data_IF_559419133075
#
_entry.id   IF_559419133075
#
_cell.length_a   1.000
_cell.length_b   1.000
_cell.length_c   1.000
_cell.angle_alpha   90.00
_cell.angle_beta   90.00
_cell.angle_gamma   90.00
#
_symmetry.space_group_name_H-M   'P 1'
#
loop_
_entity.id
_entity.type
_entity.pdbx_description
1 polymer ?
#
# COMPACT_ATOMS: atom_id res chain seq x y z
N UNK A 1 -16.45 6.05 13.16
CA UNK A 1 -16.13 4.74 12.39
C UNK A 1 -16.25 3.62 13.28
N UNK A 2 -16.77 3.78 14.49
CA UNK A 2 -17.38 2.51 15.40
C UNK A 2 -16.25 1.66 16.21
N UNK A 3 -14.99 2.48 16.28
CA UNK A 3 -14.14 2.71 17.65
C UNK A 3 -14.49 2.84 18.84
N UNK A 4 -14.43 2.27 19.88
CA UNK A 4 -14.49 2.73 21.51
C UNK A 4 -12.98 3.67 21.75
N UNK A 5 -11.82 3.27 21.00
CA UNK A 5 -10.65 4.23 21.75
C UNK A 5 -10.00 4.18 19.93
N UNK A 6 -9.82 5.38 19.94
CA UNK A 6 -8.74 6.09 18.88
C UNK A 6 -7.90 6.66 19.24
N UNK A 7 -6.42 6.64 18.95
CA UNK A 7 -4.81 7.23 18.94
C UNK A 7 -4.72 7.48 17.82
N UNK A 8 -4.94 8.89 17.31
CA UNK A 8 -4.80 9.58 15.94
C UNK A 8 -3.54 9.57 15.48
N UNK A 9 -2.62 9.39 14.09
CA UNK A 9 -1.98 9.79 13.42
C UNK A 9 -2.08 10.26 11.86
N UNK A 10 -1.76 11.83 11.58
CA UNK A 10 -2.38 11.99 10.32
C UNK A 10 -1.20 12.45 9.16
N UNK A 11 -1.27 12.32 8.52
CA UNK A 11 0.40 12.24 7.67
C UNK A 11 1.17 11.18 7.62
N UNK A 12 2.33 12.02 7.06
CA UNK A 12 3.88 11.08 6.93
C UNK A 12 4.86 11.37 7.59
N UNK A 13 5.93 10.78 7.80
CA UNK A 13 7.11 11.37 8.11
C UNK A 13 6.77 11.72 9.53
N UNK A 14 8.32 12.17 9.97
CA UNK A 14 8.43 12.87 11.29
C UNK A 14 7.17 14.36 11.60
N UNK A 15 6.59 14.48 10.25
CA UNK A 15 5.79 15.79 9.94
C UNK A 15 4.11 14.92 10.64
N UNK A 16 3.86 14.12 10.94
CA UNK A 16 2.64 13.37 11.38
C UNK A 16 2.23 14.00 12.77
N UNK A 17 0.81 14.36 11.67
CA UNK A 17 -0.34 15.35 12.93
C UNK A 17 -1.37 14.62 14.28
N UNK A 18 -2.27 15.34 14.74
CA UNK A 18 -3.03 14.25 14.97
C UNK A 18 -2.55 14.21 16.59
N UNK A 19 -3.04 13.35 17.44
CA UNK A 19 -2.45 12.97 18.89
C UNK A 19 -1.53 12.98 18.86
N UNK A 20 -0.30 12.21 18.09
CA UNK A 20 1.04 12.34 17.94
C UNK A 20 1.27 13.86 18.30
N UNK A 21 1.58 14.81 18.08
CA UNK A 21 1.93 15.86 18.20
C UNK A 21 1.79 16.38 19.55
N UNK A 22 0.63 16.27 20.34
CA UNK A 22 0.96 16.03 21.46
C UNK A 22 1.58 15.31 22.66
N UNK A 23 1.48 14.10 21.77
CA UNK A 23 2.68 13.13 23.16
C UNK A 23 3.80 13.80 22.61
N UNK A 24 4.21 13.82 21.67
CA UNK A 24 5.64 14.69 21.38
C UNK A 24 6.06 15.73 22.23
N UNK A 25 5.07 16.60 21.88
CA UNK A 25 5.39 17.89 22.48
C UNK A 25 5.56 17.62 24.24
N UNK A 26 4.65 16.98 25.09
CA UNK A 26 5.08 16.30 26.33
C UNK A 26 6.14 16.00 26.45
N UNK A 27 6.80 14.91 25.40
CA UNK A 27 8.02 14.49 25.89
C UNK A 27 9.13 15.11 25.61
N UNK A 28 9.40 16.01 24.52
CA UNK A 28 10.13 17.00 23.97
C UNK A 28 9.59 18.69 23.59
N UNK A 29 9.57 19.45 24.88
CA UNK A 29 8.93 20.51 24.09
C UNK A 29 9.75 21.16 23.77
N UNK A 30 8.77 21.98 22.34
CA UNK A 30 9.91 22.68 21.60
C UNK A 30 9.73 21.78 20.31
N UNK A 31 9.09 20.38 20.41
CA UNK A 31 9.13 19.64 19.37
C UNK A 31 9.11 19.51 17.64
N UNK A 32 8.40 21.35 17.31
CA UNK A 32 8.24 21.70 16.56
C UNK A 32 10.02 21.75 15.49
N UNK A 33 10.52 22.28 16.54
CA UNK A 33 12.76 22.40 16.19
C UNK A 33 13.16 20.83 15.77
N UNK A 34 12.43 20.05 15.99
CA UNK A 34 12.81 18.56 15.46
C UNK A 34 12.29 17.93 14.23
N UNK A 35 11.57 18.73 13.52
CA UNK A 35 10.19 17.62 12.69
C UNK A 35 11.28 18.50 11.57
N UNK A 36 10.51 18.00 10.57
CA UNK A 36 11.33 18.21 8.91
C UNK A 36 12.15 18.42 8.30
N UNK A 37 12.52 19.32 7.07
CA UNK A 37 13.53 19.39 6.61
C UNK A 37 14.20 20.77 6.70
N UNK A 38 13.92 21.33 7.31
CA UNK A 38 14.50 22.75 8.27
C UNK A 38 15.23 22.30 9.40
N UNK A 39 14.78 21.56 10.00
CA UNK A 39 15.42 20.66 11.20
C UNK A 39 16.20 19.61 11.29
N UNK A 40 16.50 19.27 10.34
CA UNK A 40 16.95 17.96 9.35
C UNK A 40 18.49 17.76 10.04
N UNK A 41 19.18 16.31 11.05
CA UNK A 41 20.27 16.63 11.12
C UNK A 41 21.27 16.73 9.93
N UNK A 42 22.64 16.80 9.63
CA UNK A 42 23.48 16.68 8.91
C UNK A 42 23.54 15.05 8.11
N UNK A 43 23.26 15.42 6.58
CA UNK A 43 23.51 14.06 5.72
C UNK A 43 23.52 14.43 4.12
N UNK A 44 24.21 13.05 3.70
CA UNK A 44 24.24 13.57 2.39
C UNK A 44 23.72 13.23 0.89
N UNK A 45 22.34 12.31 0.93
CA UNK A 45 21.88 12.55 0.28
C UNK A 45 20.63 13.60 -0.21
N UNK A 46 20.13 13.39 -1.73
CA UNK A 46 19.98 14.61 -1.89
C UNK A 46 18.33 14.01 -2.65
N UNK A 47 17.69 13.36 -3.26
CA UNK A 47 16.68 12.62 -3.32
C UNK A 47 15.23 13.29 -2.58
N UNK A 48 14.63 13.82 -3.47
CA UNK A 48 13.25 14.88 -3.25
C UNK A 48 12.23 14.03 -2.13
N UNK A 49 11.95 14.79 -1.09
CA UNK A 49 11.49 14.13 0.39
C UNK A 49 12.03 13.28 1.04
N UNK A 50 13.24 13.54 0.99
CA UNK A 50 14.32 12.91 2.01
C UNK A 50 15.09 13.98 3.04
N UNK A 51 14.98 13.11 3.88
CA UNK A 51 15.93 13.83 5.26
C UNK A 51 15.95 13.45 6.32
N UNK A 52 17.28 13.77 6.92
CA UNK A 52 17.63 12.66 8.22
C UNK A 52 17.19 13.56 9.12
N UNK A 53 15.95 12.80 9.97
CA UNK A 53 14.98 13.32 11.23
C UNK A 53 15.69 13.86 12.42
N UNK A 54 15.69 14.80 12.97
CA UNK A 54 16.09 14.97 14.29
C UNK A 54 15.51 14.53 15.60
N UNK A 55 14.21 14.15 15.43
CA UNK A 55 13.22 13.08 16.36
C UNK A 55 13.70 11.47 16.41
N UNK A 56 14.11 11.58 18.10
CA UNK A 56 14.61 10.63 18.46
C UNK A 56 13.87 9.15 17.89
N UNK A 57 14.81 8.07 17.91
CA UNK A 57 13.89 6.82 17.79
C UNK A 57 12.50 6.46 18.72
N UNK A 58 12.70 6.60 19.85
CA UNK A 58 11.92 6.16 20.97
C UNK A 58 10.92 7.10 20.57
N UNK A 59 10.76 8.43 20.05
CA UNK A 59 9.45 9.59 19.79
C UNK A 59 9.17 9.42 18.54
N UNK A 60 9.42 8.36 17.44
CA UNK A 60 9.34 8.53 16.60
C UNK A 60 7.95 8.46 15.97
N UNK A 61 6.69 8.39 15.06
CA UNK A 61 5.38 8.20 14.83
C UNK A 61 5.06 6.93 14.82
N UNK A 62 6.05 5.98 14.35
CA UNK A 62 6.16 4.37 14.18
C UNK A 62 6.11 3.71 15.62
N UNK A 63 7.34 4.33 16.59
CA UNK A 63 7.45 4.17 17.73
C UNK A 63 6.19 4.55 18.67
N UNK A 64 5.59 5.82 18.26
CA UNK A 64 4.33 6.13 19.34
C UNK A 64 3.07 5.40 18.57
N UNK A 65 3.00 4.73 17.66
CA UNK A 65 1.89 3.69 17.46
C UNK A 65 1.93 2.46 17.83
N UNK A 66 3.06 1.83 17.88
CA UNK A 66 3.48 0.75 18.97
C UNK A 66 3.40 0.57 20.63
N UNK A 67 3.82 1.80 21.13
CA UNK A 67 3.45 2.17 22.73
C UNK A 67 2.39 1.99 23.08
N UNK A 68 1.42 2.65 22.26
CA UNK A 68 -0.05 2.91 22.66
C UNK A 68 -0.53 1.23 22.47
N UNK A 69 -0.12 0.57 21.23
CA UNK A 69 -0.59 -0.79 21.07
C UNK A 69 -0.47 -1.49 22.09
N UNK A 70 0.87 -1.36 22.66
CA UNK A 70 1.21 -2.42 23.38
C UNK A 70 0.82 -1.96 24.86
N UNK A 71 0.23 -0.30 25.09
CA UNK A 71 -0.33 0.36 26.12
C UNK A 71 -1.55 -0.53 26.55
N UNK A 72 -2.57 -0.59 25.34
CA UNK A 72 -3.52 -0.96 24.65
C UNK A 72 -3.88 -2.81 25.60
N UNK A 73 -3.07 -3.37 24.77
CA UNK A 73 -3.08 -5.03 24.94
C UNK A 73 -3.22 -5.06 26.61
N UNK A 74 -1.98 -4.22 27.44
CA UNK A 74 -1.54 -4.26 28.72
C UNK A 74 -3.14 -4.18 29.58
N UNK A 75 -3.72 -2.96 29.27
CA UNK A 75 -5.23 -2.93 30.20
C UNK A 75 -5.84 -3.48 29.44
N UNK A 76 -6.21 -3.82 28.33
CA UNK A 76 -7.34 -5.18 27.88
C UNK A 76 -7.26 -6.17 28.69
N UNK A 77 -5.90 -6.56 28.81
CA UNK A 77 -5.51 -7.61 29.75
C UNK A 77 -5.99 -7.61 31.74
N UNK A 78 -5.67 -6.25 31.57
CA UNK A 78 -5.26 -6.02 33.28
C UNK A 78 -7.11 -5.35 33.82
N UNK A 79 -7.99 -5.35 32.85
CA UNK A 79 -9.49 -5.04 33.14
C UNK A 79 -10.48 -6.30 32.90
N UNK A 80 -9.82 -7.86 32.75
CA UNK A 80 -10.22 -8.85 32.77
C UNK A 80 -11.51 -8.94 32.17
N UNK A 81 -11.24 -7.86 30.46
CA UNK A 81 -12.34 -8.37 29.57
C UNK A 81 -12.61 -9.43 29.31
N UNK A 82 -14.19 -10.13 28.71
CA UNK A 82 -14.28 -10.95 28.06
C UNK A 82 -14.40 -11.11 26.70
N UNK A 83 -14.86 -9.86 26.50
CA UNK A 83 -15.07 -9.60 25.23
C UNK A 83 -13.96 -9.59 24.24
N UNK A 84 -13.97 -9.80 23.00
CA UNK A 84 -12.78 -9.97 22.21
C UNK A 84 -13.05 -8.41 21.53
N UNK A 85 -11.08 -8.20 21.37
CA UNK A 85 -10.59 -6.91 20.57
C UNK A 85 -11.20 -6.94 19.28
N UNK A 86 -10.84 -6.13 18.48
CA UNK A 86 -10.36 -5.64 17.23
C UNK A 86 -9.56 -4.36 17.50
N UNK A 87 -8.26 -4.51 16.95
CA UNK A 87 -7.14 -3.81 16.89
C UNK A 87 -6.80 -3.22 15.61
N UNK A 88 -6.52 -1.93 15.36
CA UNK A 88 -6.08 -1.43 13.86
C UNK A 88 -5.11 -0.87 14.34
N UNK A 89 -4.16 -1.38 13.89
CA UNK A 89 -2.02 -0.03 13.70
C UNK A 89 -2.14 -0.04 12.70
N UNK A 90 -2.08 0.97 12.30
CA UNK A 90 -1.79 1.37 10.96
C UNK A 90 -0.60 2.77 11.16
N UNK A 91 0.35 2.10 10.93
CA UNK A 91 1.51 3.09 10.26
C UNK A 91 1.55 3.20 9.10
N UNK A 92 2.16 5.07 9.08
CA UNK A 92 2.69 5.69 8.36
C UNK A 92 3.77 5.49 7.33
N UNK A 93 4.70 4.46 8.04
CA UNK A 93 5.67 4.32 7.23
C UNK A 93 5.40 2.85 6.71
N UNK A 94 6.02 2.52 5.13
CA UNK A 94 7.42 3.33 4.74
C UNK A 94 6.65 4.55 3.80
N UNK A 95 5.30 5.02 3.84
CA UNK A 95 5.62 6.30 2.82
C UNK A 95 6.25 7.47 2.93
N UNK A 96 6.94 8.36 2.02
CA UNK A 96 7.83 8.82 1.70
C UNK A 96 6.77 10.42 2.52
N UNK A 97 7.92 11.27 3.67
CA UNK A 97 8.80 11.70 3.17
C UNK A 97 9.92 10.60 3.89
N UNK A 98 11.01 10.44 3.11
CA UNK A 98 11.49 8.98 3.62
C UNK A 98 12.73 9.53 5.03
N UNK A 99 12.38 9.46 5.67
CA UNK A 99 13.02 9.91 7.33
C UNK A 99 12.99 8.98 8.06
N UNK A 100 13.54 7.63 7.66
CA UNK A 100 13.78 6.80 9.13
C UNK A 100 14.49 6.96 10.53
N UNK A 101 14.72 7.16 11.62
CA UNK A 101 14.98 7.62 12.60
C UNK A 101 16.81 7.04 12.65
N UNK A 102 17.30 7.51 13.88
CA UNK A 102 18.28 6.94 14.43
C UNK A 102 19.00 5.86 13.39
N UNK A 103 19.17 4.64 14.00
CA UNK A 103 19.84 3.21 13.16
C UNK A 103 19.47 3.03 11.67
N UNK A 104 17.73 3.39 11.87
CA UNK A 104 17.50 3.11 10.60
C UNK A 104 18.03 3.50 9.22
N UNK A 105 18.40 4.92 9.36
CA UNK A 105 19.28 5.99 8.55
C UNK A 105 20.02 5.31 7.70
N UNK A 106 20.82 4.54 8.62
CA UNK A 106 22.42 4.09 8.27
C UNK A 106 22.04 2.90 7.94
N UNK A 107 20.74 2.18 7.98
CA UNK A 107 21.14 0.70 8.19
C UNK A 107 21.33 0.15 6.45
N UNK A 108 20.81 0.76 5.37
CA UNK A 108 21.31 0.02 4.05
C UNK A 108 22.10 1.36 3.32
N UNK A 109 22.68 0.39 2.24
CA UNK A 109 23.64 1.69 1.91
C UNK A 109 22.99 1.43 0.40
N UNK A 110 22.34 2.83 -0.51
CA UNK A 110 22.08 3.10 -1.88
C UNK A 110 23.17 2.40 -2.65
N UNK A 111 24.15 2.50 -2.74
CA UNK A 111 24.70 1.44 -3.85
C UNK A 111 24.87 0.40 -3.65
N UNK A 112 23.99 -1.07 -2.69
CA UNK A 112 23.66 -1.65 -2.88
C UNK A 112 22.27 -2.09 -2.91
N UNK A 113 21.61 -1.03 -3.25
CA UNK A 113 19.84 -1.51 -3.85
C UNK A 113 20.12 -1.71 -5.52
N UNK A 114 19.45 -2.85 -5.49
CA UNK A 114 19.38 -3.08 -7.19
C UNK A 114 17.65 -2.18 -7.74
N UNK A 115 18.14 -2.23 -8.91
CA UNK A 115 16.40 -1.39 -9.52
C UNK A 115 16.24 -2.62 -10.28
N UNK A 116 14.90 -2.14 -10.48
CA UNK A 116 13.79 -2.74 -11.14
C UNK A 116 14.20 -3.19 -12.63
N UNK A 117 13.90 -4.17 -13.28
CA UNK A 117 14.13 -4.66 -14.24
C UNK A 117 13.42 -3.59 -15.61
N UNK A 118 12.21 -2.74 -15.28
CA UNK A 118 11.90 -1.82 -16.10
C UNK A 118 13.18 -0.28 -15.69
N UNK A 119 13.40 -0.29 -15.02
CA UNK A 119 14.57 1.29 -14.64
C UNK A 119 15.17 1.37 -16.55
N UNK A 120 15.83 0.27 -16.65
CA UNK A 120 16.68 0.39 -18.09
C UNK A 120 16.46 -0.51 -18.98
N UNK A 121 15.38 -0.06 -19.70
CA UNK A 121 15.05 -1.08 -21.51
C UNK A 121 15.40 0.21 -22.45
N UNK A 122 15.68 -0.70 -23.57
CA UNK A 122 15.38 -0.32 -24.66
C UNK A 122 13.99 0.05 -25.71
N UNK A 123 13.13 -0.43 -24.62
CA UNK A 123 11.34 -0.66 -25.83
C UNK A 123 10.96 1.01 -25.09
N UNK A 124 10.15 1.58 -26.47
CA UNK A 124 9.69 2.76 -26.10
C UNK A 124 8.64 3.05 -24.85
N UNK A 125 8.37 3.87 -24.11
CA UNK A 125 7.93 3.91 -23.00
C UNK A 125 6.63 3.86 -23.37
N UNK A 126 5.23 3.06 -22.83
CA UNK A 126 4.21 3.92 -22.62
C UNK A 126 3.39 5.44 -22.34
N UNK A 127 2.62 5.60 -22.94
CA UNK A 127 1.71 7.03 -22.91
C UNK A 127 2.26 7.88 -21.74
N UNK A 128 1.66 6.53 -20.62
CA UNK A 128 1.64 6.98 -19.14
C UNK A 128 3.03 7.72 -18.55
N UNK A 129 3.97 6.64 -18.86
CA UNK A 129 5.63 6.94 -18.48
C UNK A 129 6.14 8.30 -19.08
N UNK A 130 5.89 8.13 -20.16
CA UNK A 130 6.53 8.95 -21.37
C UNK A 130 5.68 10.67 -20.69
N UNK A 131 4.49 10.56 -20.25
CA UNK A 131 4.24 11.75 -19.84
C UNK A 131 4.93 11.86 -18.96
N UNK A 132 5.38 11.90 -17.63
CA UNK A 132 6.39 12.00 -16.45
C UNK A 132 7.24 11.92 -17.17
N UNK A 133 8.20 11.50 -18.11
CA UNK A 133 9.33 11.95 -18.45
C UNK A 133 9.51 13.27 -19.02
N UNK A 134 8.26 13.30 -19.91
CA UNK A 134 8.99 14.53 -20.34
C UNK A 134 8.54 15.96 -20.08
N UNK A 135 8.23 15.79 -18.52
CA UNK A 135 7.95 16.71 -16.84
C UNK A 135 9.32 17.06 -16.59
N UNK A 136 9.90 15.37 -16.57
CA UNK A 136 11.14 16.12 -15.91
C UNK A 136 11.78 16.31 -16.84
N UNK A 137 12.25 16.33 -18.50
CA UNK A 137 12.90 16.94 -19.23
C UNK A 137 12.49 18.17 -19.28
N UNK A 138 11.31 19.01 -19.23
CA UNK A 138 10.91 20.55 -19.34
C UNK A 138 11.06 21.01 -17.99
N UNK A 139 11.61 20.35 -17.18
CA UNK A 139 11.51 21.00 -15.59
C UNK A 139 10.18 21.09 -15.01
N UNK A 140 9.45 20.61 -15.23
CA UNK A 140 7.34 21.14 -15.13
C UNK A 140 7.26 20.48 -13.79
N UNK A 141 8.23 18.86 -13.85
CA UNK A 141 7.76 17.87 -12.49
C UNK A 141 7.97 18.43 -11.19
N UNK A 142 6.89 18.29 -10.62
CA UNK A 142 6.52 18.29 -8.89
C UNK A 142 7.14 17.10 -7.84
N UNK A 143 7.86 17.58 -7.60
CA UNK A 143 8.72 16.34 -6.93
C UNK A 143 8.36 16.75 -5.38
N UNK A 144 7.49 17.11 -5.07
CA UNK A 144 7.51 17.36 -3.52
C UNK A 144 6.07 16.81 -3.64
N UNK A 145 5.29 16.77 -2.06
CA UNK A 145 3.85 16.39 -2.31
C UNK A 145 3.84 14.91 -2.51
N UNK A 146 2.72 14.68 -2.70
CA UNK A 146 2.18 13.35 -3.11
C UNK A 146 2.13 12.80 -4.92
N UNK A 147 2.74 13.55 -5.18
CA UNK A 147 2.61 13.72 -6.88
C UNK A 147 3.76 12.78 -7.28
N UNK A 148 3.07 11.83 -8.42
CA UNK A 148 4.08 10.69 -9.45
C UNK A 148 5.09 11.59 -9.81
N UNK A 149 6.18 11.22 -10.06
CA UNK A 149 7.29 11.89 -11.31
C UNK A 149 8.16 11.01 -11.17
N UNK A 150 9.21 11.49 -12.37
CA UNK A 150 10.67 10.82 -13.19
C UNK A 150 11.38 11.01 -12.50
N UNK A 151 12.02 9.97 -11.83
CA UNK A 151 13.39 10.15 -10.67
C UNK A 151 14.66 9.55 -11.84
N UNK A 152 15.77 10.41 -10.93
CA UNK A 152 16.86 9.77 -11.01
C UNK A 152 17.82 8.99 -10.17
N UNK A 153 18.10 7.95 -10.94
CA UNK A 153 18.99 6.74 -10.31
C UNK A 153 19.84 6.57 -9.03
N UNK A 154 20.52 7.58 -8.74
CA UNK A 154 20.68 8.45 -7.07
C UNK A 154 19.81 7.97 -6.51
N UNK A 155 18.57 9.22 -6.86
CA UNK A 155 17.66 9.30 -5.72
C UNK A 155 16.56 8.12 -5.65
N UNK A 156 16.79 7.49 -6.63
CA UNK A 156 16.20 5.73 -6.56
C UNK A 156 16.53 4.84 -5.41
N UNK A 157 17.69 4.65 -5.42
CA UNK A 157 18.96 4.37 -4.74
C UNK A 157 18.48 4.72 -3.59
N UNK A 158 18.72 5.54 -3.47
CA UNK A 158 18.72 6.72 -2.03
C UNK A 158 16.80 6.33 -1.14
N UNK A 159 16.32 6.37 -1.81
CA UNK A 159 14.71 6.07 -1.19
C UNK A 159 14.43 4.62 -1.09
N UNK A 160 15.20 3.64 -1.47
CA UNK A 160 14.96 2.50 -1.62
C UNK A 160 15.72 2.07 -0.10
N UNK A 161 16.99 2.65 0.20
CA UNK A 161 17.87 2.56 0.78
C UNK A 161 16.99 2.84 2.29
N UNK A 162 16.66 4.16 2.00
CA UNK A 162 15.54 4.38 3.73
C UNK A 162 14.32 4.14 3.74
N UNK A 163 13.85 3.43 2.34
CA UNK A 163 12.36 2.64 2.65
C UNK A 163 12.98 0.90 3.22
N UNK A 164 13.64 0.22 3.14
CA UNK A 164 14.15 -0.92 3.51
C UNK A 164 14.52 -0.38 5.45
N UNK A 165 15.16 0.88 5.65
CA UNK A 165 15.23 0.98 6.38
C UNK A 165 13.90 1.39 7.36
N UNK A 166 12.74 2.12 7.30
CA UNK A 166 11.27 1.92 7.53
C UNK A 166 10.91 0.77 7.70
N UNK A 167 10.86 -0.12 6.78
CA UNK A 167 10.16 -1.54 7.02
C UNK A 167 10.64 -2.42 8.08
N UNK A 168 12.25 -2.14 8.17
CA UNK A 168 12.57 -2.43 9.61
C UNK A 168 12.40 -2.05 10.38
N UNK A 169 11.98 -0.46 10.43
CA UNK A 169 11.51 -0.26 11.99
C UNK A 169 9.98 -0.44 12.28
N UNK A 170 9.16 -0.91 11.07
CA UNK A 170 7.85 -1.32 11.37
C UNK A 170 8.00 -2.93 11.62
N UNK A 171 8.89 -3.56 10.97
CA UNK A 171 9.01 -5.19 11.80
C UNK A 171 9.22 -5.28 13.00
N UNK A 172 10.80 -4.59 13.07
CA UNK A 172 10.58 -4.64 14.87
C UNK A 172 9.89 -4.12 15.40
N UNK A 173 8.57 -2.98 14.94
CA UNK A 173 7.32 -2.74 15.75
C UNK A 173 6.34 -3.90 15.89
N UNK A 174 6.01 -4.52 14.83
CA UNK A 174 5.51 -5.75 14.68
C UNK A 174 5.66 -6.93 15.91
N UNK A 175 7.68 -7.39 15.49
CA UNK A 175 8.02 -8.23 17.02
C UNK A 175 7.45 -7.97 18.13
N UNK A 176 7.24 -6.71 18.59
CA UNK A 176 7.50 -6.39 19.97
C UNK A 176 5.73 -6.58 20.03
N UNK A 177 4.98 -6.16 18.97
CA UNK A 177 3.72 -6.31 19.47
C UNK A 177 2.89 -8.19 19.93
N UNK A 178 4.01 -8.58 18.50
CA UNK A 178 3.88 -10.26 18.68
C UNK A 178 4.44 -10.72 20.26
N UNK A 179 5.48 -10.14 20.69
CA UNK A 179 6.00 -10.28 22.36
C UNK A 179 5.28 -9.83 23.24
N UNK A 180 4.25 -8.93 23.05
CA UNK A 180 3.42 -8.29 23.90
C UNK A 180 2.40 -9.44 24.29
N UNK A 181 1.63 -9.73 22.87
CA UNK A 181 0.60 -10.75 22.59
C UNK A 181 0.96 -12.11 23.65
N UNK A 182 2.10 -12.64 23.49
CA UNK A 182 2.84 -13.73 24.32
C UNK A 182 3.16 -13.61 25.27
N UNK A 183 3.51 -12.58 25.96
CA UNK A 183 4.02 -12.35 27.33
C UNK A 183 2.49 -12.47 27.86
N UNK A 184 1.28 -11.98 27.19
CA UNK A 184 0.09 -11.39 28.28
C UNK A 184 -0.97 -12.80 28.17
N UNK A 185 -0.18 -13.83 26.84
CA UNK A 185 -1.29 -15.00 27.44
C UNK A 185 -2.22 -14.80 26.23
N UNK A 186 -1.85 -13.74 25.24
CA UNK A 186 -3.25 -13.33 24.33
C UNK A 186 -2.63 -14.00 23.22
N UNK A 187 -1.71 -14.40 22.45
CA UNK A 187 -0.71 -14.84 20.88
C UNK A 187 -1.97 -16.32 20.73
N UNK A 188 -2.87 -17.27 21.64
CA UNK A 188 -3.30 -18.05 21.16
C UNK A 188 -4.54 -18.20 21.02
N UNK A 189 -4.76 -17.05 20.57
CA UNK A 189 -6.48 -16.33 20.97
C UNK A 189 -6.42 -15.05 20.09
N UNK A 190 -6.01 -14.66 19.32
CA UNK A 190 -5.72 -13.46 18.67
C UNK A 190 -5.34 -13.64 17.01
N UNK A 191 -6.21 -13.42 16.06
CA UNK A 191 -5.99 -14.12 14.55
C UNK A 191 -5.06 -12.36 14.53
N UNK A 192 -3.54 -12.92 13.91
CA UNK A 192 -3.22 -11.39 13.41
C UNK A 192 -3.10 -11.15 11.92
N UNK A 193 -3.67 -9.97 11.12
CA UNK A 193 -3.36 -9.45 9.55
C UNK A 193 -2.83 -8.80 9.42
N UNK A 194 -1.62 -8.67 8.64
CA UNK A 194 -0.46 -7.80 8.52
C UNK A 194 -1.13 -7.57 6.75
N UNK A 195 -1.05 -6.50 6.16
CA UNK A 195 -1.56 -5.92 5.13
C UNK A 195 -0.70 -4.42 5.11
N UNK A 196 -0.59 -3.77 3.74
CA UNK A 196 -0.78 -2.64 3.11
C UNK A 196 -1.73 -1.91 2.36
N UNK A 197 -1.61 -0.33 2.27
CA UNK A 197 -3.13 -0.34 1.24
C UNK A 197 -2.12 0.02 -0.06
N UNK A 198 -1.28 0.39 -0.11
CA UNK A 198 -0.64 0.41 -1.68
C UNK A 198 0.63 -0.16 -1.81
N UNK A 199 1.35 -0.72 -2.66
CA UNK A 199 2.81 -0.12 -2.38
C UNK A 199 3.29 1.31 -3.00
N UNK A 200 4.51 1.20 -3.55
CA UNK A 200 5.46 2.59 -4.28
C UNK A 200 5.78 1.94 -5.62
N UNK A 201 5.84 3.01 -6.62
CA UNK A 201 6.58 2.96 -7.77
C UNK A 201 8.39 2.63 -8.01
N UNK A 202 9.02 3.05 -6.91
CA UNK A 202 10.33 3.16 -6.49
C UNK A 202 11.37 2.55 -7.53
N UNK A 203 11.21 3.32 -8.42
CA UNK A 203 11.91 3.08 -9.37
C UNK A 203 11.18 2.09 -10.84
N UNK A 204 10.43 1.42 -10.22
CA UNK A 204 9.65 0.89 -11.47
C UNK A 204 9.17 2.14 -12.82
N UNK A 205 9.70 1.83 -14.15
CA UNK A 205 10.19 2.75 -15.30
C UNK A 205 10.06 4.24 -15.04
N UNK A 206 11.45 4.03 -13.70
CA UNK A 206 12.11 5.09 -13.44
C UNK A 206 10.79 6.16 -12.69
N UNK A 207 9.91 5.70 -12.21
CA UNK A 207 8.89 6.47 -11.42
C UNK A 207 8.94 6.48 -10.23
N UNK A 208 8.75 7.35 -9.37
CA UNK A 208 8.57 7.36 -8.07
C UNK A 208 7.33 7.49 -7.45
N UNK A 209 6.42 6.95 -5.91
CA UNK A 209 5.31 7.39 -5.14
C UNK A 209 4.70 6.77 -5.81
N UNK A 210 3.39 6.95 -6.08
CA UNK A 210 2.20 6.26 -6.62
C UNK A 210 1.44 7.80 -7.35
N UNK A 211 0.33 7.06 -8.07
CA UNK A 211 -0.65 7.52 -8.85
C UNK A 211 -1.25 6.78 -10.04
N UNK A 212 -2.16 7.42 -10.57
CA UNK A 212 -3.31 5.77 -11.56
C UNK A 212 -2.57 5.30 -12.59
N UNK A 213 -0.82 4.78 -12.24
CA UNK A 213 -0.10 4.19 -13.14
C UNK A 213 0.07 2.49 -12.37
N UNK A 214 -0.58 1.68 -12.54
CA UNK A 214 -0.81 0.46 -11.59
C UNK A 214 0.33 -1.19 -12.07
N UNK A 215 1.19 -0.22 -11.90
CA UNK A 215 2.66 -1.81 -11.91
C UNK A 215 2.65 -2.52 -10.95
N UNK A 216 3.44 -3.64 -11.18
CA UNK A 216 3.50 -4.04 -9.94
C UNK A 216 3.58 -3.95 -8.43
N UNK A 217 5.08 -2.78 -8.63
CA UNK A 217 5.38 -2.51 -7.33
C UNK A 217 4.32 -1.82 -6.34
N UNK A 218 3.48 -0.91 -7.20
CA UNK A 218 1.98 -0.18 -6.88
C UNK A 218 1.18 -0.91 -6.36
N UNK A 219 0.26 -1.90 -7.40
CA UNK A 219 -0.65 -2.55 -7.09
C UNK A 219 -0.48 -3.97 -5.65
N UNK A 220 0.49 -4.50 -5.96
CA UNK A 220 0.83 -5.71 -5.42
C UNK A 220 1.04 -5.55 -4.01
N UNK A 221 0.44 -6.04 -2.45
CA UNK A 221 0.75 -5.65 -1.34
C UNK A 221 0.98 -6.91 -1.14
N UNK A 222 2.04 -6.78 0.58
CA UNK A 222 2.08 -7.96 1.70
C UNK A 222 0.23 -8.43 1.56
N UNK A 223 -0.24 -9.58 1.76
CA UNK A 223 -1.12 -10.13 3.14
C UNK A 223 -0.74 -10.98 3.92
N UNK A 224 -0.29 -11.35 5.05
CA UNK A 224 -0.31 -12.71 5.99
C UNK A 224 -1.67 -12.15 7.15
N UNK A 225 -2.23 -13.81 6.66
CA UNK A 225 -3.23 -13.85 7.93
C UNK A 225 -2.88 -15.41 9.09
N UNK A 226 -2.61 -15.05 9.82
CA UNK A 226 -1.87 -15.82 10.78
C UNK A 226 -2.86 -15.77 11.77
N UNK A 227 -3.69 -17.41 11.90
CA UNK A 227 -4.63 -17.77 12.58
C UNK A 227 -4.76 -18.66 13.41
N UNK A 228 -4.98 -19.09 15.01
CA UNK A 228 -4.51 -19.71 16.13
C UNK A 228 -4.83 -21.43 15.61
N UNK A 229 -6.51 -21.04 15.58
CA UNK A 229 -7.05 -22.37 15.24
C UNK A 229 -6.70 -22.67 13.35
N UNK A 230 -5.92 -22.85 13.26
CA UNK A 230 -5.00 -22.68 11.68
C UNK A 230 -5.06 -23.71 11.16
N UNK A 231 -6.16 -23.99 10.44
CA UNK A 231 -6.51 -25.31 9.29
C UNK A 231 -5.04 -25.38 8.95
N UNK A 232 -4.33 -24.55 8.63
CA UNK A 232 -3.01 -24.62 7.78
C UNK A 232 -2.04 -24.29 8.64
N UNK A 233 -0.83 -25.02 8.65
CA UNK A 233 0.09 -25.30 9.17
C UNK A 233 1.40 -24.41 8.53
N UNK A 234 1.06 -23.58 8.23
CA UNK A 234 2.01 -22.16 7.23
C UNK A 234 1.79 -22.80 5.88
N UNK A 235 1.44 -21.79 4.83
CA UNK A 235 1.33 -22.14 3.72
C UNK A 235 1.56 -20.91 2.86
N UNK A 236 1.10 -20.95 1.45
CA UNK A 236 1.34 -19.76 0.44
C UNK A 236 -0.06 -20.27 -0.22
N UNK A 237 -0.54 -19.40 -0.74
CA UNK A 237 -2.02 -19.48 -1.72
C UNK A 237 -2.09 -18.26 -2.75
N UNK A 238 -1.61 -19.11 -4.30
CA UNK A 238 -2.09 -18.01 -5.16
C UNK A 238 -3.11 -17.43 -5.67
N UNK A 239 -4.27 -17.61 -5.13
CA UNK A 239 -5.56 -17.33 -5.31
C UNK A 239 -5.61 -15.81 -5.86
N UNK A 240 -6.13 -15.17 -6.27
CA UNK A 240 -6.40 -13.83 -7.09
C UNK A 240 -7.39 -13.22 -5.83
N UNK A 241 -6.74 -12.07 -4.75
CA UNK A 241 -7.35 -11.51 -3.88
C UNK A 241 -6.85 -9.66 -4.22
N UNK A 242 -7.75 -9.10 -3.73
CA UNK A 242 -7.78 -7.69 -3.21
C UNK A 242 -7.93 -7.55 -1.64
N UNK A 243 -7.24 -5.81 -1.49
CA UNK A 243 -8.19 -5.46 -0.32
C UNK A 243 -9.56 -5.31 0.42
N UNK A 244 -10.35 -5.56 -0.94
CA UNK A 244 -11.75 -5.51 -0.33
C UNK A 244 -12.15 -6.85 -0.03
N UNK A 245 -11.26 -8.25 0.01
CA UNK A 245 -11.64 -9.05 0.54
C UNK A 245 -11.64 -9.20 2.42
N UNK A 246 -10.56 -8.74 2.15
CA UNK A 246 -9.98 -8.29 3.84
C UNK A 246 -11.09 -8.29 4.58
N UNK A 247 -12.16 -7.15 4.43
CA UNK A 247 -13.63 -6.92 5.71
C UNK A 247 -14.38 -8.14 5.61
N UNK A 248 -14.51 -8.91 4.09
CA UNK A 248 -15.58 -9.96 4.09
C UNK A 248 -14.39 -11.23 4.93
N UNK A 249 -13.37 -11.34 4.98
CA UNK A 249 -13.28 -12.48 5.20
C UNK A 249 -12.74 -12.51 7.12
N UNK A 250 -12.93 -11.20 7.70
CA UNK A 250 -12.69 -11.14 9.08
C UNK A 250 -14.16 -11.16 9.64
N UNK A 251 -15.40 -11.03 9.00
CA UNK A 251 -16.89 -10.74 9.09
C UNK A 251 -17.16 -12.05 9.12
N UNK A 252 -16.83 -13.36 8.36
CA UNK A 252 -16.37 -15.13 7.92
C UNK A 252 -16.05 -15.33 9.10
N UNK A 253 -14.81 -15.27 9.48
CA UNK A 253 -13.90 -15.63 10.33
C UNK A 253 -14.64 -15.42 11.88
N UNK A 254 -15.58 -14.10 12.09
CA UNK A 254 -15.80 -13.73 13.27
C UNK A 254 -17.68 -14.48 13.43
N UNK A 255 -17.80 -15.58 12.43
CA UNK A 255 -19.61 -15.60 12.02
C UNK A 255 -20.37 -14.78 11.80
N UNK A 256 -19.94 -13.69 11.76
CA UNK A 256 -21.60 -12.75 11.02
C UNK A 256 -21.17 -12.72 9.59
N UNK A 257 -22.50 -12.53 9.25
CA UNK A 257 -23.00 -12.65 7.99
C UNK A 257 -22.77 -11.11 7.12
N UNK A 258 -22.53 -11.08 6.17
CA UNK A 258 -21.73 -9.82 5.39
C UNK A 258 -23.13 -8.85 5.00
N UNK A 259 -22.95 -7.72 5.34
CA UNK A 259 -24.01 -6.87 5.15
C UNK A 259 -23.97 -6.25 3.83
N UNK A 260 -24.57 -5.97 3.27
CA UNK A 260 -25.32 -5.53 2.14
C UNK A 260 -24.56 -4.46 1.40
N UNK A 261 -24.30 -4.53 0.30
CA UNK A 261 -23.30 -3.79 -0.18
C UNK A 261 -21.81 -3.93 0.23
N UNK A 262 -21.08 -5.35 0.48
CA UNK A 262 -19.84 -5.65 0.52
C UNK A 262 -20.03 -5.97 -0.42
N UNK A 263 -18.26 -6.00 -1.48
CA UNK A 263 -18.26 -6.41 -2.65
C UNK A 263 -17.15 -7.47 -2.98
N UNK A 264 -16.14 -7.52 -1.85
CA UNK A 264 -15.28 -8.64 -1.26
C UNK A 264 -16.00 -9.80 -0.79
N UNK A 265 -14.91 -10.51 -1.11
CA UNK A 265 -15.69 -12.57 -0.93
C UNK A 265 -14.58 -12.65 0.26
N UNK A 266 -14.95 -13.53 0.94
CA UNK A 266 -13.88 -14.63 2.14
C UNK A 266 -13.18 -15.39 1.98
N UNK A 267 -11.39 -15.09 2.43
CA UNK A 267 -10.91 -16.18 1.89
C UNK A 267 -10.28 -17.31 2.93
N UNK A 268 -11.53 -17.11 3.77
CA UNK A 268 -11.14 -18.52 4.65
C UNK A 268 -11.16 -19.67 4.20
N UNK A 269 -11.98 -20.23 2.73
CA UNK A 269 -11.86 -21.30 2.44
C UNK A 269 -10.25 -21.58 1.88
N UNK A 270 -9.38 -20.25 1.19
CA UNK A 270 -8.09 -20.38 0.88
C UNK A 270 -7.13 -20.69 1.88
N UNK A 271 -7.30 -19.32 2.99
CA UNK A 271 -6.95 -19.96 4.55
C UNK A 271 -6.69 -21.50 4.87
N UNK A 272 -8.00 -21.94 4.68
CA UNK A 272 -8.05 -23.36 5.20
C UNK A 272 -7.46 -24.67 4.37
N UNK A 273 -7.17 -23.99 3.07
CA UNK A 273 -6.05 -24.75 1.94
C UNK A 273 -6.94 -24.92 0.84
N UNK A 274 -8.04 -24.86 0.75
CA UNK A 274 -8.92 -25.17 -0.62
C UNK A 274 -7.92 -24.35 -1.70
N UNK A 275 -8.22 -24.19 -3.11
CA UNK A 275 -8.14 -24.01 -4.26
C UNK A 275 -8.80 -22.36 -4.19
N UNK A 276 -8.21 -21.74 -5.34
CA UNK A 276 -8.69 -20.71 -5.39
C UNK A 276 -10.41 -20.35 -6.42
N UNK A 277 -11.38 -20.57 -5.52
CA UNK A 277 -12.31 -19.96 -5.76
C UNK A 277 -13.23 -19.11 -6.36
N UNK A 278 -12.14 -17.67 -6.22
CA UNK A 278 -12.56 -16.50 -7.22
C UNK A 278 -12.41 -16.83 -8.21
N UNK A 279 -12.76 -14.58 -8.86
CA UNK A 279 -13.53 -14.69 -10.37
C UNK A 279 -12.29 -15.01 -10.72
N UNK A 280 -11.01 -15.50 -10.73
CA UNK A 280 -9.67 -15.47 -11.35
C UNK A 280 -9.48 -13.80 -12.24
N UNK A 281 -10.23 -12.60 -11.74
CA UNK A 281 -9.57 -11.39 -11.82
C UNK A 281 -9.25 -10.56 -10.84
N UNK A 282 -8.95 -9.24 -10.35
CA UNK A 282 -8.97 -8.85 -9.46
C UNK A 282 -9.44 -7.14 -10.11
N UNK A 283 -10.59 -6.30 -9.80
CA UNK A 283 -10.40 -5.31 -10.58
C UNK A 283 -9.75 -3.77 -9.55
N UNK A 284 -9.19 -3.35 -10.22
CA UNK A 284 -8.44 -2.21 -9.21
C UNK A 284 -9.79 -0.35 -10.00
N UNK A 285 -10.04 -0.02 -9.47
CA UNK A 285 -10.42 0.91 -9.58
C UNK A 285 -9.70 2.59 -9.11
N UNK A 286 -9.49 3.93 -9.63
CA UNK A 286 -8.77 5.06 -9.10
C UNK A 286 -9.46 6.06 -9.80
N UNK A 287 -9.94 6.85 -8.97
CA UNK A 287 -10.33 8.21 -8.76
C UNK A 287 -9.38 9.11 -8.03
N UNK A 288 -8.26 9.97 -8.91
CA UNK A 288 -7.43 10.53 -8.36
C UNK A 288 -7.85 12.65 -8.10
N UNK A 289 -7.79 13.23 -7.42
CA UNK A 289 -7.98 14.38 -6.59
C UNK A 289 -7.09 15.16 -7.88
N UNK A 290 -5.99 14.88 -8.63
CA UNK A 290 -5.59 15.36 -9.15
C UNK A 290 -5.66 15.09 -10.54
N UNK A 291 -5.12 15.89 -11.57
CA UNK A 291 -5.16 15.93 -13.26
C UNK A 291 -3.56 15.32 -13.25
N UNK A 292 -3.67 14.20 -14.30
CA UNK A 292 -2.52 13.38 -14.80
C UNK A 292 -2.71 12.83 -16.66
N UNK A 293 -1.87 12.76 -17.19
CA UNK A 293 -1.88 12.72 -18.70
C UNK A 293 -2.68 14.18 -19.54
N UNK A 294 -2.25 14.95 -18.93
CA UNK A 294 -2.58 16.58 -19.51
C UNK A 294 -4.08 16.57 -19.55
N UNK A 295 -5.14 15.22 -18.41
CA UNK A 295 -6.15 15.43 -18.51
C UNK A 295 -6.80 16.77 -16.83
N UNK A 296 -7.66 17.21 -17.00
CA UNK A 296 -8.04 18.05 -15.62
C UNK A 296 -8.15 16.81 -14.45
N UNK A 297 -8.54 17.08 -13.22
CA UNK A 297 -8.69 15.97 -12.46
C UNK A 297 -10.45 16.04 -12.35
N UNK A 298 -11.13 14.94 -12.02
CA UNK A 298 -10.44 13.59 -11.60
C UNK A 298 -9.56 12.81 -12.42
N UNK A 299 -8.06 12.66 -12.06
CA UNK A 299 -7.60 11.44 -13.07
C UNK A 299 -8.29 9.86 -12.52
N UNK A 300 -8.90 9.54 -13.86
CA UNK A 300 -9.78 8.38 -13.56
C UNK A 300 -8.64 6.67 -14.56
N UNK A 301 -8.84 5.70 -13.63
CA UNK A 301 -8.29 4.59 -14.11
C UNK A 301 -8.93 3.08 -13.55
N UNK A 302 -8.55 2.58 -14.74
CA UNK A 302 -9.23 1.27 -14.26
C UNK A 302 -8.53 -0.09 -14.40
N UNK A 303 -7.90 -0.87 -13.64
CA UNK A 303 -7.16 -2.43 -14.12
C UNK A 303 -7.86 -3.29 -13.92
N UNK A 304 -7.80 -4.55 -14.88
CA UNK A 304 -7.78 -5.63 -14.51
C UNK A 304 -6.58 -6.21 -14.35
N UNK A 305 -6.52 -7.50 -13.32
CA UNK A 305 -5.57 -8.06 -13.32
C UNK A 305 -5.96 -9.32 -13.08
N UNK A 306 -5.31 -10.22 -14.16
CA UNK A 306 -5.65 -11.71 -14.27
C UNK A 306 -4.36 -12.50 -13.71
N UNK A 307 -4.31 -14.21 -13.77
CA UNK A 307 -3.15 -14.45 -13.77
C UNK A 307 -2.30 -14.66 -14.61
N UNK A 308 -2.12 -14.20 -16.06
CA UNK A 308 -2.06 -14.21 -17.05
C UNK A 308 -1.71 -12.52 -17.54
N UNK A 309 -2.74 -11.76 -17.62
CA UNK A 309 -2.53 -10.26 -18.40
C UNK A 309 -3.09 -9.20 -17.05
N UNK A 310 -2.22 -7.88 -17.04
CA UNK A 310 -2.93 -6.96 -16.40
C UNK A 310 -3.54 -5.74 -17.92
N UNK A 311 -4.18 -5.19 -17.53
CA UNK A 311 -4.93 -4.66 -18.70
C UNK A 311 -5.62 -3.32 -17.71
N UNK A 312 -4.98 -1.92 -18.28
CA UNK A 312 -5.57 -0.40 -17.65
C UNK A 312 -5.94 0.79 -18.49
N UNK A 313 -7.29 0.73 -18.38
CA UNK A 313 -7.40 1.75 -19.09
C UNK A 313 -7.79 3.26 -18.59
N UNK A 314 -7.65 4.05 -19.32
CA UNK A 314 -7.56 5.43 -18.80
C UNK A 314 -8.68 6.34 -19.18
N UNK A 315 -9.50 7.23 -18.54
CA UNK A 315 -10.15 8.33 -19.19
C UNK A 315 -10.22 9.35 -19.23
N UNK A 316 -10.98 9.39 -20.60
CA UNK A 316 -10.49 10.68 -21.37
C UNK A 316 -9.22 10.49 -22.25
N UNK A 317 -8.46 9.20 -22.42
CA UNK A 317 -7.53 8.62 -23.62
C UNK A 317 -7.82 7.95 -24.24
N UNK A 318 -7.34 7.84 -25.43
CA UNK A 318 -8.00 6.70 -26.52
C UNK A 318 -6.59 5.47 -26.25
N UNK A 319 -5.41 5.97 -25.96
CA UNK A 319 -4.45 4.17 -25.34
C UNK A 319 -4.89 3.74 -24.15
N UNK A 320 -3.89 2.91 -23.94
CA UNK A 320 -4.52 1.94 -22.64
C UNK A 320 -2.87 0.81 -22.63
N UNK A 321 -3.29 0.30 -21.77
CA UNK A 321 -1.98 -0.63 -21.57
C UNK A 321 -2.21 -2.08 -21.17
N UNK A 322 -1.60 -2.87 -22.13
CA UNK A 322 -2.26 -4.41 -21.66
C UNK A 322 -0.25 -4.95 -21.45
N UNK A 323 -0.45 -5.80 -20.63
CA UNK A 323 0.79 -7.05 -20.29
C UNK A 323 0.26 -8.38 -20.19
N UNK A 324 1.67 -9.07 -20.32
CA UNK A 324 1.60 -10.67 -20.11
C UNK A 324 2.16 -10.69 -19.06
N UNK A 325 1.99 -10.78 -18.44
CA UNK A 325 2.60 -10.98 -16.80
C UNK A 325 3.16 -12.82 -16.83
N UNK A 326 2.98 -13.12 -17.42
CA UNK A 326 3.99 -14.53 -17.63
C UNK A 326 4.73 -14.11 -18.46
N UNK A 327 4.92 -14.03 -19.85
CA UNK A 327 6.04 -14.13 -20.53
C UNK A 327 6.98 -12.71 -20.44
N UNK A 328 6.12 -11.02 -19.70
CA UNK A 328 6.60 -9.96 -19.23
C UNK A 328 6.50 -9.70 -18.18
N UNK A 329 6.95 -10.49 -16.72
CA UNK A 329 6.56 -9.87 -15.17
C UNK A 329 7.00 -8.41 -14.87
N UNK A 330 7.79 -7.60 -15.55
CA UNK A 330 8.48 -6.76 -15.33
C UNK A 330 7.61 -5.60 -15.95
N UNK A 331 6.59 -5.78 -16.94
CA UNK A 331 5.84 -5.52 -17.41
C UNK A 331 6.30 -4.30 -18.67
N UNK A 332 7.35 -4.16 -19.39
CA UNK A 332 8.24 -4.02 -20.11
C UNK A 332 7.19 -3.49 -21.56
N UNK A 333 6.68 -4.21 -21.99
CA UNK A 333 6.80 -4.43 -23.20
C UNK A 333 4.85 -4.22 -23.07
N UNK A 334 4.38 -2.83 -23.71
CA UNK A 334 2.98 -2.94 -24.34
C UNK A 334 2.39 -3.36 -24.87
N UNK A 335 1.47 -4.13 -24.87
CA UNK A 335 0.69 -4.88 -26.27
C UNK A 335 -0.31 -4.34 -26.70
N UNK A 336 -0.69 -2.89 -25.72
CA UNK A 336 -1.91 -2.62 -26.33
C UNK A 336 -2.75 -2.24 -28.30
N UNK A 337 -1.41 -1.81 -28.31
CA UNK A 337 -1.71 -1.63 -30.06
C UNK A 337 -1.06 -2.67 -30.88
N UNK A 338 -0.70 -3.81 -30.15
CA UNK A 338 0.05 -5.01 -31.21
C UNK A 338 -0.96 -5.80 -31.58
N UNK A 339 -0.96 -6.28 -33.11
CA UNK A 339 -2.05 -6.25 -33.54
C UNK A 339 -2.21 -8.06 -33.21
N UNK A 340 -1.17 -8.72 -32.18
CA UNK A 340 -1.21 -10.19 -32.52
C UNK A 340 -2.27 -10.64 -30.97
N UNK A 341 -1.96 -9.26 -30.39
CA UNK A 341 -2.94 -9.55 -29.31
C UNK A 341 -4.56 -8.82 -28.94
N UNK A 342 -4.91 -8.44 -30.01
CA UNK A 342 -6.26 -7.34 -30.72
C UNK A 342 -7.19 -8.34 -29.71
N UNK A 343 -7.33 -9.62 -29.57
CA UNK A 343 -8.00 -10.84 -28.77
C UNK A 343 -8.29 -10.99 -27.88
N UNK A 344 -7.08 -11.25 -27.35
CA UNK A 344 -6.69 -10.61 -26.30
C UNK A 344 -7.35 -9.66 -25.28
N UNK A 345 -6.76 -8.21 -25.88
CA UNK A 345 -7.41 -7.28 -25.23
C UNK A 345 -8.73 -6.71 -25.35
N UNK A 346 -9.54 -7.27 -26.19
CA UNK A 346 -11.15 -7.43 -26.35
C UNK A 346 -11.47 -8.43 -25.76
N UNK A 347 -10.91 -9.40 -25.21
CA UNK A 347 -11.55 -10.33 -23.99
C UNK A 347 -10.96 -9.99 -23.02
N UNK A 348 -10.36 -9.30 -22.26
CA UNK A 348 -9.84 -8.58 -21.19
C UNK A 348 -10.93 -7.27 -20.87
N UNK A 349 -11.06 -6.57 -22.00
CA UNK A 349 -12.08 -5.83 -21.86
C UNK A 349 -13.59 -6.14 -21.56
N UNK A 350 -14.23 -7.22 -22.36
CA UNK A 350 -15.30 -7.86 -22.02
C UNK A 350 -15.21 -8.26 -20.86
N UNK A 351 -14.47 -8.99 -19.73
CA UNK A 351 -13.86 -9.19 -18.59
C UNK A 351 -14.47 -7.87 -17.87
N UNK A 352 -13.40 -7.36 -18.23
CA UNK A 352 -13.74 -5.70 -17.19
C UNK A 352 -14.59 -4.99 -17.23
N UNK A 353 -15.65 -5.24 -18.34
CA UNK A 353 -16.96 -4.72 -18.24
C UNK A 353 -17.79 -5.19 -17.62
N UNK A 354 -17.85 -6.91 -17.17
CA UNK A 354 -18.65 -7.99 -16.73
C UNK A 354 -18.30 -7.60 -14.91
N UNK A 355 -17.07 -7.35 -14.76
CA UNK A 355 -16.65 -7.56 -13.45
C UNK A 355 -16.85 -5.98 -13.06
N UNK A 356 -17.40 -4.75 -13.67
CA UNK A 356 -17.96 -3.86 -12.91
C UNK A 356 -19.08 -4.29 -12.93
N UNK A 357 -20.12 -4.33 -13.50
CA UNK A 357 -21.63 -4.81 -14.09
C UNK A 357 -21.82 -5.73 -12.67
N UNK A 358 -20.79 -6.48 -12.18
CA UNK A 358 -21.06 -7.60 -11.06
C UNK A 358 -21.08 -6.40 -9.42
N UNK A 359 -20.08 -5.62 -9.74
CA UNK A 359 -20.03 -4.93 -8.50
C UNK A 359 -20.89 -3.17 -8.53
N UNK A 360 -21.50 -3.15 -9.07
CA UNK A 360 -22.62 -2.20 -8.85
C UNK A 360 -23.39 -2.42 -7.99
N UNK A 361 -23.38 -1.62 -6.43
CA UNK A 361 -24.27 -1.02 -5.82
C UNK A 361 -26.24 -1.45 -6.07
N UNK A 362 -26.49 -2.13 -5.66
CA UNK A 362 -27.92 -2.66 -5.55
C UNK A 362 -28.64 -1.75 -4.48
N UNK A 363 -28.52 -0.67 -3.77
CA UNK A 363 -28.94 -0.11 -2.68
C UNK A 363 -29.61 1.20 -2.61
N UNK A 364 -30.39 1.46 -2.58
CA UNK A 364 -31.40 0.22 -1.52
C UNK A 364 -32.22 -0.64 -2.39
N UNK A 365 -31.92 -1.70 -2.11
CA UNK A 365 -32.94 -2.99 -2.74
C UNK A 365 -34.36 -2.68 -3.07
N UNK A 366 -34.44 -2.79 -4.12
CA UNK A 366 -36.15 -1.90 -4.52
C UNK A 366 -36.75 -3.14 -3.97
N UNK A 367 -38.15 -2.48 -3.15
CA UNK A 367 -39.02 -2.52 -2.16
C UNK A 367 -40.19 -3.07 -2.74
N UNK A 368 -40.22 -2.94 -4.41
CA UNK A 368 -41.43 -3.48 -5.33
C UNK A 368 -40.77 -3.66 -6.54
N UNK A 369 -41.38 -4.45 -7.55
CA UNK A 369 -41.21 -5.19 -8.57
C UNK A 369 -42.22 -3.93 -9.14
N UNK A 370 -41.72 -3.45 -10.18
CA UNK A 370 -42.46 -2.85 -11.29
C UNK A 370 -43.64 -3.86 -12.27
#
# INVERSE_FOLDING_TARGET
YGFDHVNLCTGHGDKVGGHYTLWLEERHPGSENLRGPDNALPHNYTGPQTWRTAVPEESYPTSYITENSLDYLQKYKDSGAENPFFMMMSYPDPHHPFTPPGKYWDMYDPDDMELPASWRTNVAPPNSVQWAWDKREDGSQVTQGQNLFAAEEAHVREAMALTCGMITMVDDSVGMVMNKLKELGLANDTIVVFTSDHGDLLGDHQLMLKGPIHYHGLIRVPFIWADVDGTTNGGASDAMSGTLDIAQTILDRAGYEPYYGIQGRSLMPEVGGAPDQGPGAVLIEQEDQRGYFDQPPPARCHTLVTEQYRLTLYHGNDWGELYDLIDDPDEIINLWDDPAHKETRSEMLETLARRQMALIDLHPLPAATA
#
